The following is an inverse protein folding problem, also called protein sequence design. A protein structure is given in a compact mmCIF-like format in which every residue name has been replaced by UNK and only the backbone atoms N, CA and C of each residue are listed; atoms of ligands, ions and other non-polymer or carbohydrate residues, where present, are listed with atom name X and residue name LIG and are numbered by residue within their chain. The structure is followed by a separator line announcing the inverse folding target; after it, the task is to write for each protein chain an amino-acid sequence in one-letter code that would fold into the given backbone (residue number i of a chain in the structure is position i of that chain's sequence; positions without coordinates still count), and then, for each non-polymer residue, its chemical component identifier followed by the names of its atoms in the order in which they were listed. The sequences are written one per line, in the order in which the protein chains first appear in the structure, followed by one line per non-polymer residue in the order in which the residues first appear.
data_IF_486682011631
#
_entry.id   IF_486682011631
#
_cell.length_a   1.000
_cell.length_b   1.000
_cell.length_c   1.000
_cell.angle_alpha   90.00
_cell.angle_beta   90.00
_cell.angle_gamma   90.00
#
_symmetry.space_group_name_H-M   'P 1'
#
loop_
_entity.id
_entity.type
_entity.pdbx_description
1 polymer ?
#
# COMPACT_ATOMS: atom_id res chain seq x y z
N UNK A 1 -19.49 -29.61 14.58
CA UNK A 1 -18.82 -29.38 16.17
C UNK A 1 -17.84 -27.93 15.79
N UNK A 2 -17.89 -27.02 16.64
CA UNK A 2 -16.51 -26.09 17.23
C UNK A 2 -16.16 -26.30 18.29
N UNK A 3 -15.16 -26.16 18.11
CA UNK A 3 -13.90 -26.24 19.01
C UNK A 3 -13.50 -25.20 19.67
N UNK A 4 -12.88 -24.76 20.68
CA UNK A 4 -12.43 -23.54 21.46
C UNK A 4 -10.36 -23.67 20.94
N UNK A 5 -9.97 -23.30 20.58
CA UNK A 5 -8.60 -23.09 20.30
C UNK A 5 -7.63 -22.96 21.92
N UNK A 6 -8.16 -22.31 23.14
CA UNK A 6 -7.89 -21.95 24.27
C UNK A 6 -7.87 -23.12 25.82
N UNK A 7 -9.12 -23.82 25.48
CA UNK A 7 -9.33 -24.68 26.09
C UNK A 7 -10.17 -25.56 25.51
N UNK A 8 -10.55 -27.02 25.92
CA UNK A 8 -10.91 -28.64 25.36
C UNK A 8 -12.34 -28.37 25.58
N UNK A 9 -12.96 -27.37 25.65
CA UNK A 9 -14.49 -27.01 25.11
C UNK A 9 -14.91 -27.15 24.01
N UNK A 10 -16.26 -27.81 23.42
CA UNK A 10 -16.34 -28.30 21.99
C UNK A 10 -18.34 -27.46 22.27
N UNK A 11 -18.45 -26.88 21.17
CA UNK A 11 -19.73 -26.73 21.06
C UNK A 11 -20.29 -27.45 19.56
N UNK A 12 -21.81 -27.48 19.88
CA UNK A 12 -22.75 -28.03 18.74
C UNK A 12 -23.47 -26.86 17.94
N UNK A 13 -22.99 -25.34 17.90
CA UNK A 13 -23.48 -24.56 17.21
C UNK A 13 -22.18 -23.38 17.00
N UNK A 14 -22.08 -22.74 16.45
CA UNK A 14 -20.80 -21.76 15.74
C UNK A 14 -21.35 -20.36 16.80
N UNK A 15 -22.55 -20.06 16.99
CA UNK A 15 -22.73 -18.97 17.99
C UNK A 15 -22.62 -18.85 19.38
N UNK A 16 -22.51 -20.74 20.16
CA UNK A 16 -22.51 -20.72 21.47
C UNK A 16 -21.14 -20.95 21.43
N UNK A 17 -19.84 -21.22 20.55
CA UNK A 17 -18.60 -21.03 20.74
C UNK A 17 -18.32 -20.11 20.58
N UNK A 18 -18.49 -18.90 19.52
CA UNK A 18 -18.60 -17.05 19.76
C UNK A 18 -18.64 -16.69 20.75
N UNK A 19 -20.05 -16.92 21.35
CA UNK A 19 -20.49 -16.06 22.72
C UNK A 19 -19.20 -16.92 23.92
N UNK A 20 -18.96 -17.90 23.60
CA UNK A 20 -17.69 -18.46 24.56
C UNK A 20 -16.68 -17.75 24.60
N UNK A 21 -15.81 -17.44 23.02
CA UNK A 21 -14.70 -16.99 23.09
C UNK A 21 -14.91 -15.26 23.50
N UNK A 22 -15.60 -15.07 22.98
CA UNK A 22 -15.83 -13.46 23.68
C UNK A 22 -15.87 -13.26 24.84
N UNK A 23 -17.32 -13.94 25.63
CA UNK A 23 -17.02 -13.94 27.14
C UNK A 23 -15.65 -14.21 28.19
N UNK A 24 -14.93 -14.93 27.29
CA UNK A 24 -13.63 -15.67 28.05
C UNK A 24 -12.28 -15.44 27.31
N UNK A 25 -12.26 -14.27 26.09
CA UNK A 25 -11.66 -13.43 25.88
C UNK A 25 -10.64 -14.57 25.06
N UNK A 26 -11.14 -15.73 24.66
CA UNK A 26 -10.59 -17.17 24.42
C UNK A 26 -10.22 -17.15 22.75
N UNK A 27 -10.60 -15.88 22.11
CA UNK A 27 -10.12 -15.53 20.54
C UNK A 27 -8.06 -15.55 20.52
N UNK A 28 -7.64 -16.40 19.47
CA UNK A 28 -6.32 -15.85 19.20
C UNK A 28 -6.21 -14.48 18.77
N UNK A 29 -4.90 -14.00 19.24
CA UNK A 29 -4.84 -12.75 19.29
C UNK A 29 -4.39 -12.70 17.33
N UNK A 30 -5.01 -12.15 16.62
CA UNK A 30 -5.00 -12.31 15.39
C UNK A 30 -4.93 -10.84 14.74
N UNK A 31 -3.77 -10.47 14.83
CA UNK A 31 -3.42 -9.50 13.95
C UNK A 31 -1.98 -9.68 13.52
N UNK A 32 -1.99 -10.99 11.87
CA UNK A 32 -1.22 -11.09 11.01
C UNK A 32 -0.25 -10.08 10.72
N UNK A 33 0.87 -10.66 10.19
CA UNK A 33 1.40 -9.20 9.30
C UNK A 33 1.13 -10.42 7.90
N UNK A 34 0.93 -9.70 6.66
CA UNK A 34 0.88 -9.38 5.61
C UNK A 34 2.24 -9.99 4.29
N UNK A 35 2.75 -9.54 4.67
CA UNK A 35 4.44 -10.26 4.68
C UNK A 35 5.25 -10.54 5.00
N UNK A 36 4.96 -10.93 6.77
CA UNK A 36 5.45 -12.41 7.05
C UNK A 36 4.65 -13.12 8.22
N UNK A 37 5.30 -13.95 8.37
CA UNK A 37 4.78 -15.07 9.73
C UNK A 37 4.28 -14.69 10.50
N UNK A 38 4.60 -13.11 11.44
CA UNK A 38 4.23 -12.97 12.60
C UNK A 38 2.99 -12.35 13.00
N UNK A 39 2.23 -12.84 13.93
CA UNK A 39 0.96 -12.28 14.67
C UNK A 39 1.83 -11.86 15.86
N UNK A 40 0.07 -10.79 16.20
CA UNK A 40 0.56 -9.85 17.18
C UNK A 40 -0.80 -9.96 18.14
N UNK A 41 -0.19 -9.90 19.79
CA UNK A 41 -1.12 -9.81 20.55
C UNK A 41 -2.27 -8.77 20.14
N UNK A 42 -1.75 -7.84 20.02
CA UNK A 42 -2.73 -6.70 19.98
C UNK A 42 -2.69 -5.96 18.67
N UNK A 43 -3.88 -5.27 18.13
CA UNK A 43 -3.39 -4.07 16.98
C UNK A 43 -2.38 -3.07 17.10
N UNK A 44 -1.63 -2.83 18.55
CA UNK A 44 -0.82 -1.32 18.43
C UNK A 44 0.31 -2.08 18.42
N UNK A 45 0.31 -3.66 18.99
CA UNK A 45 1.94 -4.25 18.55
C UNK A 45 1.88 -4.44 16.73
N UNK A 46 0.76 -4.91 16.36
CA UNK A 46 0.89 -5.43 14.68
C UNK A 46 1.45 -3.62 13.89
N UNK A 47 0.60 -2.66 14.52
CA UNK A 47 0.63 -1.60 13.85
C UNK A 47 2.18 -0.99 13.78
N UNK A 48 2.72 -0.87 14.96
CA UNK A 48 4.48 -0.98 15.23
C UNK A 48 5.33 -1.49 14.50
N UNK A 49 4.92 -3.12 14.29
CA UNK A 49 5.90 -3.87 13.60
C UNK A 49 5.50 -3.27 12.23
N UNK A 50 4.30 -3.34 11.74
CA UNK A 50 4.13 -2.75 10.27
C UNK A 50 4.62 -1.48 10.26
N UNK A 51 4.57 -0.70 10.95
CA UNK A 51 5.51 0.84 10.84
C UNK A 51 7.18 0.52 10.83
N UNK A 52 7.77 -0.04 11.83
CA UNK A 52 9.05 -0.19 11.79
C UNK A 52 9.58 -1.23 10.64
N UNK A 53 8.64 -2.17 10.14
CA UNK A 53 9.29 -2.62 8.62
C UNK A 53 8.85 -2.28 7.78
N UNK A 54 8.26 -1.61 7.37
CA UNK A 54 7.51 -1.24 6.25
C UNK A 54 6.39 -1.90 5.23
N UNK A 55 6.00 -2.95 6.00
CA UNK A 55 5.52 -4.32 6.06
C UNK A 55 3.88 -3.62 5.77
N UNK A 56 3.45 -2.44 5.45
CA UNK A 56 2.32 -2.34 4.80
C UNK A 56 1.90 -2.34 3.43
N UNK A 57 3.13 -2.03 2.47
CA UNK A 57 2.86 -2.83 1.15
C UNK A 57 2.95 -3.97 0.88
N UNK A 58 1.95 -4.34 0.55
CA UNK A 58 2.25 -5.89 -0.06
C UNK A 58 2.61 -5.72 -1.81
N UNK A 59 2.08 -4.47 -2.50
CA UNK A 59 3.15 -4.19 -3.43
C UNK A 59 3.27 -2.59 -3.34
N UNK A 60 3.85 -1.71 -4.62
CA UNK A 60 3.42 -0.24 -4.81
C UNK A 60 2.84 -0.60 -6.26
N UNK A 61 1.75 0.46 -6.61
CA UNK A 61 1.07 0.36 -7.82
C UNK A 61 1.59 1.55 -8.29
N UNK A 62 1.86 1.10 -9.64
CA UNK A 62 1.95 3.15 -10.35
C UNK A 62 0.78 3.37 -10.55
N UNK A 63 0.55 4.49 -10.99
CA UNK A 63 -0.18 5.80 -10.70
C UNK A 63 -1.01 5.81 -12.02
N UNK A 64 -0.16 5.50 -13.27
CA UNK A 64 -0.58 5.79 -14.27
C UNK A 64 -1.09 4.09 -15.25
N UNK A 65 -0.60 3.26 -14.91
CA UNK A 65 -0.83 2.12 -15.50
C UNK A 65 -0.43 0.83 -14.16
N UNK A 66 -1.02 -0.33 -14.88
CA UNK A 66 -1.03 -1.48 -14.02
C UNK A 66 -0.14 -2.38 -13.33
N UNK A 67 0.90 -1.95 -13.67
CA UNK A 67 2.58 -2.13 -13.08
C UNK A 67 2.50 -2.27 -11.58
N UNK A 68 2.75 -3.21 -11.12
CA UNK A 68 2.64 -3.67 -9.42
C UNK A 68 4.08 -3.95 -9.14
N UNK A 69 4.97 -3.25 -8.10
CA UNK A 69 6.37 -3.38 -8.03
C UNK A 69 6.13 -4.27 -6.26
N UNK A 70 6.84 -5.17 -6.05
CA UNK A 70 7.36 -5.94 -4.89
C UNK A 70 8.54 -4.40 -4.22
N UNK A 71 8.84 -3.51 -4.34
CA UNK A 71 9.49 -2.32 -3.56
C UNK A 71 9.35 -1.00 -4.00
N UNK A 72 9.06 0.23 -2.96
CA UNK A 72 9.14 1.29 -3.48
C UNK A 72 10.29 1.80 -3.86
N UNK A 73 11.32 1.65 -4.73
CA UNK A 73 12.79 1.70 -5.15
C UNK A 73 12.26 1.21 -6.66
N UNK A 74 12.06 0.54 -6.95
CA UNK A 74 11.56 -0.54 -7.83
C UNK A 74 10.39 0.33 -8.63
N UNK A 75 9.42 0.77 -7.39
CA UNK A 75 8.16 1.71 -8.60
C UNK A 75 8.58 3.06 -8.56
N UNK A 76 9.47 3.68 -7.78
CA UNK A 76 9.89 4.50 -8.01
C UNK A 76 11.39 5.02 -9.33
N UNK A 77 11.77 3.87 -9.77
CA UNK A 77 12.87 3.79 -10.97
C UNK A 77 12.07 3.50 -11.91
N UNK A 78 10.86 2.70 -12.42
CA UNK A 78 9.58 2.60 -13.13
C UNK A 78 8.98 4.31 -13.15
N UNK A 79 8.33 4.97 -12.10
CA UNK A 79 7.83 6.07 -12.22
C UNK A 79 8.79 7.26 -12.85
N UNK A 80 10.08 7.41 -12.81
CA UNK A 80 11.03 7.91 -13.82
C UNK A 80 11.37 7.60 -14.95
N UNK A 81 12.06 6.55 -15.29
CA UNK A 81 11.89 6.03 -16.29
C UNK A 81 10.97 6.42 -17.42
N UNK A 82 9.19 6.12 -16.89
CA UNK A 82 8.39 6.13 -18.07
C UNK A 82 7.52 7.45 -17.77
N UNK A 83 8.24 8.43 -16.55
CA UNK A 83 7.18 9.99 -16.47
C UNK A 83 6.02 9.51 -15.84
N UNK A 84 6.00 8.43 -15.60
CA UNK A 84 3.89 8.18 -14.64
C UNK A 84 3.50 8.78 -13.64
N UNK A 85 4.31 9.76 -13.19
CA UNK A 85 3.81 10.92 -12.05
C UNK A 85 2.59 11.81 -12.35
N UNK A 86 1.47 11.60 -11.56
CA UNK A 86 0.18 12.67 -11.96
C UNK A 86 0.76 14.00 -12.60
N UNK A 87 1.65 14.25 -11.99
CA UNK A 87 2.36 15.93 -12.31
C UNK A 87 3.28 15.65 -13.02
N UNK A 88 3.87 15.35 -13.84
CA UNK A 88 4.59 14.66 -14.91
C UNK A 88 4.15 15.69 -16.29
N UNK A 89 4.64 16.15 -17.16
CA UNK A 89 4.40 16.99 -18.39
C UNK A 89 5.65 16.52 -19.48
N UNK A 90 5.13 15.50 -20.00
CA UNK A 90 6.16 14.95 -21.31
C UNK A 90 6.89 15.76 -22.15
N UNK A 91 5.72 16.71 -22.71
CA UNK A 91 6.37 17.70 -23.39
C UNK A 91 7.65 18.85 -23.18
N UNK A 92 7.47 18.62 -21.68
CA UNK A 92 8.56 19.41 -21.08
C UNK A 92 9.69 18.84 -20.28
N UNK A 93 9.15 17.52 -20.22
CA UNK A 93 10.10 16.79 -19.75
C UNK A 93 10.53 16.78 -17.98
N UNK A 94 9.13 17.57 -17.02
CA UNK A 94 9.53 17.99 -15.99
C UNK A 94 8.18 17.75 -15.07
N UNK A 95 8.18 17.00 -13.67
CA UNK A 95 7.12 17.16 -12.76
C UNK A 95 6.94 18.63 -12.02
N UNK A 96 5.55 19.07 -11.88
CA UNK A 96 4.94 19.81 -10.76
C UNK A 96 4.50 19.31 -9.77
N UNK A 97 4.66 20.17 -8.84
CA UNK A 97 4.36 19.85 -7.66
C UNK A 97 3.10 19.63 -6.95
N UNK A 98 2.00 20.06 -8.08
CA UNK A 98 0.78 19.89 -7.83
C UNK A 98 0.44 19.74 -9.48
N UNK A 99 -1.48 19.56 -9.44
CA UNK A 99 -2.05 19.06 -10.91
C UNK A 99 -2.41 20.51 -11.46
N UNK A 100 -2.43 21.41 -10.61
CA UNK A 100 -3.01 22.75 -10.63
C UNK A 100 -1.51 23.29 -11.91
N UNK A 101 -0.33 23.70 -11.06
CA UNK A 101 0.66 24.00 -12.06
C UNK A 101 1.15 23.00 -13.62
N UNK A 102 0.81 22.19 -13.41
CA UNK A 102 0.65 21.04 -14.88
C UNK A 102 -0.10 21.48 -15.89
N UNK A 103 -1.37 22.18 -15.34
CA UNK A 103 -2.41 22.29 -16.30
C UNK A 103 -2.27 23.81 -16.66
N UNK A 104 -1.79 24.52 -16.31
CA UNK A 104 -1.24 25.82 -16.28
C UNK A 104 -0.32 25.70 -17.40
N UNK A 105 0.97 25.36 -17.16
CA UNK A 105 1.97 25.05 -18.14
C UNK A 105 1.40 24.55 -19.58
N UNK A 106 -0.04 23.26 -19.51
CA UNK A 106 0.09 22.36 -20.51
C UNK A 106 -1.25 23.33 -21.32
N UNK A 107 -1.46 24.39 -20.92
CA UNK A 107 -2.46 25.69 -21.53
C UNK A 107 -2.06 26.81 -22.38
N UNK A 108 -0.57 26.58 -22.00
CA UNK A 108 0.18 27.73 -22.85
C UNK A 108 1.13 26.80 -23.99
N UNK A 109 1.06 26.33 -25.09
CA UNK A 109 1.83 26.12 -26.46
C UNK A 109 2.23 27.01 -27.16
N UNK A 110 3.73 26.86 -27.02
CA UNK A 110 4.65 26.05 -26.93
C UNK A 110 5.27 26.12 -25.45
N UNK A 111 5.42 24.86 -25.02
CA UNK A 111 5.80 24.96 -23.67
C UNK A 111 7.33 23.83 -23.57
N UNK A 112 7.78 23.39 -24.57
CA UNK A 112 8.81 22.11 -24.82
C UNK A 112 9.93 22.87 -24.72
N UNK A 113 10.56 21.86 -24.97
CA UNK A 113 12.46 22.14 -25.14
C UNK A 113 12.45 22.90 -26.58
N UNK A 114 12.64 24.07 -26.82
CA UNK A 114 13.44 24.33 -27.77
C UNK A 114 14.57 24.04 -28.85
N UNK A 115 14.66 22.91 -28.80
CA UNK A 115 16.14 22.20 -29.83
C UNK A 115 16.36 23.48 -30.12
N UNK A 116 17.12 24.29 -30.19
CA UNK A 116 17.68 25.33 -31.25
C UNK A 116 18.57 23.86 -31.43
N UNK A 117 18.73 24.28 -33.01
CA UNK A 117 19.97 23.68 -34.64
C UNK A 117 21.21 24.33 -34.01
N UNK A 118 22.15 23.21 -33.54
CA UNK A 118 23.95 24.05 -33.58
C UNK A 118 23.99 24.02 -34.95
N UNK A 119 24.63 25.85 -35.02
CA UNK A 119 25.68 26.24 -35.88
C UNK A 119 25.14 25.65 -37.20
#
# INVERSE_FOLDING_TARGET
MYECDSCTRVFYSYRSCEQHMDALDHWAPLYECETCTREFGSWHAAQQHMDALDHWATTYLCETCDSEFYSERAANQHMQAKGHFKNYCPECDRYFGNANSLRMVSSFPPHGKHYKHVS
#
